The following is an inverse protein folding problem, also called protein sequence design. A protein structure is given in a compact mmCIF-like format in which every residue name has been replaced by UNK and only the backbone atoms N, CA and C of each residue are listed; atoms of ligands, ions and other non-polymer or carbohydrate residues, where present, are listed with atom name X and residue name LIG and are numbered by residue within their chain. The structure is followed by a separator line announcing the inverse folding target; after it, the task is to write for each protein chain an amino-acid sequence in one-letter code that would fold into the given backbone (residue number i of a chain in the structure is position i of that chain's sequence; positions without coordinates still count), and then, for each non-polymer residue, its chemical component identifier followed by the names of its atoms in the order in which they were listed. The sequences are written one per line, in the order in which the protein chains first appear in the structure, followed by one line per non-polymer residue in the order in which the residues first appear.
data_IF_894543024747
#
_entry.id   IF_894543024747
#
_cell.length_a   1.000
_cell.length_b   1.000
_cell.length_c   1.000
_cell.angle_alpha   90.00
_cell.angle_beta   90.00
_cell.angle_gamma   90.00
#
_symmetry.space_group_name_H-M   'P 1'
#
loop_
_entity.id
_entity.type
_entity.pdbx_description
1 polymer ?
#
# COMPACT_ATOMS: atom_id res chain seq x y z
N UNK A 1 -15.71 7.72 6.99
CA UNK A 1 -15.03 8.31 6.06
C UNK A 1 -15.65 9.84 5.41
N UNK A 2 -14.61 10.97 5.33
CA UNK A 2 -14.98 12.23 4.87
C UNK A 2 -15.94 12.01 3.71
N UNK A 3 -16.76 12.98 3.57
CA UNK A 3 -17.66 13.44 1.98
C UNK A 3 -16.61 13.36 1.15
N UNK A 4 -15.25 14.14 1.31
CA UNK A 4 -14.56 14.35 0.06
C UNK A 4 -13.94 13.12 -0.05
N UNK A 5 -14.24 12.16 0.21
CA UNK A 5 -13.45 10.38 -0.17
C UNK A 5 -15.26 9.95 -1.10
N UNK A 6 -16.10 10.60 -0.95
CA UNK A 6 -17.13 9.44 -1.64
C UNK A 6 -16.75 9.36 -3.00
N UNK A 7 -16.46 10.14 -4.05
CA UNK A 7 -16.11 10.02 -5.33
C UNK A 7 -15.04 9.09 -5.87
N UNK A 8 -14.43 8.40 -4.79
CA UNK A 8 -13.27 7.65 -4.81
C UNK A 8 -13.78 6.45 -5.16
N UNK A 9 -15.37 5.66 -4.65
CA UNK A 9 -16.07 4.79 -5.13
C UNK A 9 -16.55 4.40 -6.07
N UNK A 10 -16.68 2.98 -6.90
CA UNK A 10 -16.12 2.18 -5.91
C UNK A 10 -15.02 1.81 -6.01
N UNK A 11 -14.24 1.29 -5.62
CA UNK A 11 -12.48 0.92 -5.55
C UNK A 11 -12.49 -0.32 -6.38
N UNK A 12 -11.88 -0.57 -7.37
CA UNK A 12 -11.63 -1.36 -8.00
C UNK A 12 -11.47 -2.77 -7.53
N UNK A 13 -12.40 -3.82 -8.06
CA UNK A 13 -11.99 -4.60 -7.54
C UNK A 13 -11.50 -6.01 -8.83
N UNK A 14 -10.40 -5.51 -9.46
CA UNK A 14 -9.86 -6.44 -10.58
C UNK A 14 -8.41 -6.06 -10.79
N UNK A 15 -7.86 -7.22 -11.13
CA UNK A 15 -6.29 -7.17 -11.20
C UNK A 15 -5.84 -5.96 -12.02
N UNK A 16 -4.76 -5.27 -11.99
CA UNK A 16 -4.20 -4.25 -12.63
C UNK A 16 -3.37 -4.91 -13.96
N UNK A 17 -3.56 -4.15 -14.91
CA UNK A 17 -3.20 -4.51 -16.26
C UNK A 17 -1.50 -4.46 -16.44
N UNK A 18 -0.67 -4.54 -14.98
CA UNK A 18 0.59 -4.24 -14.81
C UNK A 18 0.84 -5.06 -13.60
N UNK A 19 1.96 -5.44 -13.50
CA UNK A 19 2.76 -6.09 -12.14
C UNK A 19 2.97 -4.77 -11.48
N UNK A 20 2.57 -4.85 -9.59
CA UNK A 20 2.09 -3.98 -9.26
C UNK A 20 2.83 -4.67 -7.70
N UNK A 21 2.98 -3.57 -6.62
CA UNK A 21 3.34 -4.00 -5.18
C UNK A 21 2.05 -2.99 -4.49
N UNK A 22 1.85 -3.25 -3.75
CA UNK A 22 0.99 -2.62 -2.79
C UNK A 22 1.54 -2.47 -0.83
N UNK A 23 2.20 -1.51 -0.76
CA UNK A 23 2.54 -1.34 0.48
C UNK A 23 1.74 -0.85 1.65
N UNK A 24 1.57 -1.13 2.52
CA UNK A 24 0.68 -0.66 3.77
C UNK A 24 1.05 -0.93 5.35
N UNK A 25 0.72 -0.05 6.33
CA UNK A 25 1.17 0.05 7.51
C UNK A 25 -0.31 -0.49 8.62
N UNK A 26 0.18 -1.32 9.61
CA UNK A 26 -0.86 -1.83 10.39
C UNK A 26 -1.57 -0.97 11.20
N UNK A 27 -1.18 -0.16 11.38
CA UNK A 27 -1.84 0.73 11.93
C UNK A 27 -2.28 2.26 11.61
N UNK A 28 -2.47 2.23 10.79
CA UNK A 28 -3.12 3.11 9.23
C UNK A 28 -4.64 3.85 9.95
N UNK A 29 -4.50 4.98 10.17
CA UNK A 29 -5.83 5.12 11.14
C UNK A 29 -7.27 4.73 10.11
N UNK A 30 -6.76 4.86 9.05
CA UNK A 30 -7.72 5.01 7.47
C UNK A 30 -8.09 4.09 7.02
N UNK A 31 -6.64 3.34 6.94
CA UNK A 31 -6.54 1.58 6.06
C UNK A 31 -6.81 0.64 7.07
N UNK A 32 -7.61 -0.11 6.82
CA UNK A 32 -7.22 -1.48 8.22
C UNK A 32 -6.57 -2.65 7.21
N UNK A 33 -5.62 -3.68 8.03
CA UNK A 33 -4.33 -4.33 7.15
C UNK A 33 -5.10 -5.55 6.65
N UNK A 34 -6.39 -6.05 6.92
CA UNK A 34 -6.45 -7.22 6.59
C UNK A 34 -7.24 -6.50 5.23
N UNK A 35 -8.27 -5.48 5.36
CA UNK A 35 -8.63 -4.61 4.07
C UNK A 35 -7.67 -4.33 2.80
N UNK A 36 -6.51 -4.09 3.70
CA UNK A 36 -5.39 -3.37 2.21
C UNK A 36 -4.57 -4.63 1.92
N UNK A 37 -4.53 -6.09 2.62
CA UNK A 37 -4.22 -7.41 1.96
C UNK A 37 -5.13 -8.02 0.99
N UNK A 38 -6.43 -7.42 1.41
CA UNK A 38 -7.69 -7.99 0.11
C UNK A 38 -7.80 -7.02 -1.02
N UNK A 39 -6.72 -6.07 -0.98
CA UNK A 39 -6.90 -5.30 -2.12
C UNK A 39 -5.72 -5.54 -2.94
N UNK A 40 -4.67 -5.95 -2.17
CA UNK A 40 -3.10 -6.70 -3.12
C UNK A 40 -3.99 -7.24 -3.52
N UNK A 41 -4.64 -8.49 -2.85
CA UNK A 41 -5.29 -10.12 -4.02
C UNK A 41 -6.02 -9.72 -5.00
N UNK A 42 -7.16 -8.66 -4.47
CA UNK A 42 -7.99 -8.32 -5.55
C UNK A 42 -6.98 -7.96 -7.01
N UNK A 43 -6.28 -6.73 -6.74
CA UNK A 43 -5.61 -5.93 -7.52
C UNK A 43 -4.30 -6.62 -8.08
N UNK A 44 -4.26 -8.29 -7.36
CA UNK A 44 -2.87 -8.91 -7.96
C UNK A 44 -1.70 -8.07 -8.10
N UNK A 45 -1.77 -7.41 -6.90
CA UNK A 45 -0.34 -6.89 -6.10
C UNK A 45 0.70 -7.87 -4.88
N UNK A 46 1.93 -7.59 -4.95
CA UNK A 46 2.41 -8.35 -3.80
C UNK A 46 2.03 -7.16 -2.83
N UNK A 47 1.63 -8.13 -1.62
CA UNK A 47 1.59 -7.03 -0.44
C UNK A 47 2.96 -7.26 0.27
N UNK A 48 3.10 -6.00 0.50
CA UNK A 48 4.45 -5.73 1.32
C UNK A 48 3.76 -4.90 2.61
N UNK A 49 4.05 -5.68 4.10
CA UNK A 49 3.38 -4.70 5.12
C UNK A 49 4.63 -4.64 6.06
N UNK A 50 3.91 -3.32 6.40
CA UNK A 50 5.56 -2.48 7.08
C UNK A 50 5.23 -2.73 8.53
N UNK A 51 4.90 -3.27 9.07
CA UNK A 51 4.21 -3.35 10.90
C UNK A 51 3.88 -1.83 10.81
N UNK A 52 3.81 -1.21 12.17
CA UNK A 52 3.04 -0.04 12.75
C UNK A 52 4.29 1.27 12.20
N UNK A 53 3.45 1.84 11.50
CA UNK A 53 4.19 3.07 10.86
C UNK A 53 3.20 3.99 10.42
N UNK A 54 2.18 4.19 10.78
CA UNK A 54 0.82 4.97 10.47
C UNK A 54 0.46 5.14 9.01
N UNK A 55 0.19 6.13 8.86
CA UNK A 55 -0.70 6.19 7.36
C UNK A 55 0.47 6.86 6.45
N UNK A 56 1.61 6.15 6.63
CA UNK A 56 3.04 6.10 5.39
C UNK A 56 3.27 7.66 4.88
N UNK A 57 3.22 8.91 5.86
CA UNK A 57 3.50 10.39 5.16
C UNK A 57 4.04 10.71 6.19
N UNK A 58 4.48 12.02 6.04
CA UNK A 58 5.31 13.04 6.58
C UNK A 58 4.81 12.65 8.17
N UNK A 59 3.67 12.67 8.91
CA UNK A 59 3.92 12.52 10.39
C UNK A 59 4.01 10.93 10.70
N UNK A 60 4.08 10.69 10.01
CA UNK A 60 4.86 8.63 10.43
C UNK A 60 6.72 8.90 10.85
N UNK A 61 7.17 10.04 10.49
CA UNK A 61 8.43 9.74 11.24
C UNK A 61 9.49 9.05 9.91
N UNK A 62 9.16 9.03 8.88
CA UNK A 62 10.26 8.10 8.07
C UNK A 62 11.60 8.98 7.74
N UNK A 63 11.02 9.96 7.59
CA UNK A 63 12.78 10.48 7.35
C UNK A 63 12.86 10.33 5.31
N UNK A 64 13.63 9.92 5.46
CA UNK A 64 14.62 9.87 3.71
C UNK A 64 13.66 8.77 3.57
N UNK A 65 13.31 7.77 4.54
CA UNK A 65 12.87 6.28 4.13
C UNK A 65 13.66 5.69 3.58
N UNK A 66 15.10 5.05 3.32
CA UNK A 66 15.82 4.19 3.16
C UNK A 66 15.25 2.93 2.88
N UNK A 67 14.36 2.46 3.59
CA UNK A 67 14.12 0.93 3.41
C UNK A 67 12.96 0.80 2.59
N UNK A 68 11.71 2.02 2.52
CA UNK A 68 11.38 1.97 1.12
C UNK A 68 11.67 2.03 -0.15
N UNK A 69 13.65 2.64 -0.36
CA UNK A 69 14.17 2.64 -1.51
C UNK A 69 15.02 1.09 -1.88
N UNK A 70 14.90 0.31 -0.69
CA UNK A 70 15.68 -1.07 -0.67
C UNK A 70 14.01 -1.67 -1.20
N UNK A 71 12.79 -1.75 -0.90
CA UNK A 71 11.71 -2.39 -1.41
C UNK A 71 11.40 -2.34 -2.97
N UNK A 72 11.32 -1.02 -3.40
CA UNK A 72 11.66 -0.64 -4.29
C UNK A 72 12.55 -1.05 -5.85
N UNK A 73 14.06 -1.10 -5.03
CA UNK A 73 14.79 -1.50 -5.39
C UNK A 73 15.28 -3.25 -5.25
N UNK A 74 14.60 -4.04 -4.63
CA UNK A 74 14.40 -5.57 -4.93
C UNK A 74 12.89 -5.91 -5.50
N UNK A 75 11.65 -5.27 -5.33
CA UNK A 75 11.03 -5.59 -6.38
C UNK A 75 11.43 -5.35 -7.75
N UNK A 76 11.90 -4.34 -7.94
CA UNK A 76 12.21 -4.03 -9.57
C UNK A 76 13.37 -4.97 -9.89
N UNK A 77 13.97 -5.73 -9.09
CA UNK A 77 15.11 -7.10 -9.59
C UNK A 77 14.17 -8.19 -9.74
N UNK A 78 13.21 -8.12 -9.34
CA UNK A 78 12.18 -9.27 -8.96
C UNK A 78 11.43 -9.62 -10.14
N UNK A 79 11.68 -8.44 -11.30
CA UNK A 79 10.78 -8.09 -12.13
C UNK A 79 11.56 -8.40 -13.54
N UNK A 80 12.76 -8.39 -13.63
CA UNK A 80 13.57 -9.04 -14.60
C UNK A 80 14.47 -10.39 -14.46
#
# INVERSE_FOLDING_TARGET
MPPELADFRPIPQQRLPFPAVLVFSTDDPFSDAAWSHGQAEAWGAEPVNLGARGHINAESGLGDWPEARAIVAKWMKDLI
#
